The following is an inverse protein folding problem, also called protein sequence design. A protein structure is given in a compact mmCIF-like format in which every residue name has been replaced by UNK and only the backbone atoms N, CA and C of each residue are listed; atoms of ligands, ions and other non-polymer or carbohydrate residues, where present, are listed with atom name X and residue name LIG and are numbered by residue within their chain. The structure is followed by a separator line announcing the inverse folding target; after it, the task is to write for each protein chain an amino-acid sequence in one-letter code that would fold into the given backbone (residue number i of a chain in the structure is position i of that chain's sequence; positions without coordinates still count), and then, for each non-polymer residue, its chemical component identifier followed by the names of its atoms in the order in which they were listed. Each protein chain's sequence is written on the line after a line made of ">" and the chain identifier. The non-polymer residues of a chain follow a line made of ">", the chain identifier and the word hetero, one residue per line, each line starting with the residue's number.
data_IF_349713078220
#
_entry.id   IF_349713078220
#
_cell.length_a   1.000
_cell.length_b   1.000
_cell.length_c   1.000
_cell.angle_alpha   90.00
_cell.angle_beta   90.00
_cell.angle_gamma   90.00
#
_symmetry.space_group_name_H-M   'P 1'
#
loop_
_entity.id
_entity.type
_entity.pdbx_description
1 polymer ?
#
# COMPACT_ATOMS: atom_id res chain seq x y z
N UNK A 1 -1.96 -20.65 6.44
CA UNK A 1 -0.79 -19.84 7.75
C UNK A 1 -0.78 -18.44 8.18
N UNK A 2 0.13 -18.35 6.57
CA UNK A 2 0.66 -16.96 7.04
C UNK A 2 -0.23 -15.64 6.90
N UNK A 3 -1.18 -15.53 6.00
CA UNK A 3 -2.64 -15.04 5.54
C UNK A 3 -3.19 -14.53 6.67
N UNK A 4 -3.64 -16.07 7.56
CA UNK A 4 -4.18 -15.82 8.70
C UNK A 4 -3.83 -15.08 10.06
N UNK A 5 -1.92 -15.01 9.98
CA UNK A 5 -1.26 -14.41 10.96
C UNK A 5 -1.28 -12.96 10.25
N UNK A 6 -1.22 -12.37 9.37
CA UNK A 6 -1.93 -10.77 9.28
C UNK A 6 -2.81 -10.51 9.44
N UNK A 7 -3.86 -11.18 9.22
CA UNK A 7 -5.51 -11.11 9.90
C UNK A 7 -5.66 -11.07 10.39
N UNK A 8 -4.55 -12.00 11.52
CA UNK A 8 -5.48 -11.86 13.04
C UNK A 8 -4.54 -10.26 14.01
N UNK A 9 -3.61 -9.97 13.20
CA UNK A 9 -2.71 -9.60 13.83
C UNK A 9 -3.26 -7.79 13.65
N UNK A 10 -3.44 -7.50 12.14
CA UNK A 10 -4.41 -6.03 11.84
C UNK A 10 -5.61 -6.02 12.34
N UNK A 11 -6.19 -7.09 12.14
CA UNK A 11 -7.59 -7.06 13.12
C UNK A 11 -7.68 -7.23 14.40
N UNK A 12 -7.00 -7.85 15.41
CA UNK A 12 -7.14 -8.15 16.92
C UNK A 12 -5.71 -7.92 17.29
N UNK A 13 -4.67 -7.75 17.37
CA UNK A 13 -3.77 -7.33 17.93
C UNK A 13 -3.68 -5.79 17.86
N UNK A 14 -3.64 -5.24 16.42
CA UNK A 14 -3.36 -3.56 16.62
C UNK A 14 -4.54 -3.08 16.43
N UNK A 15 -4.49 -2.26 17.57
CA UNK A 15 -6.01 -1.40 18.03
C UNK A 15 -5.50 0.35 17.20
N UNK A 16 -4.16 0.97 17.34
CA UNK A 16 -3.88 1.59 16.38
C UNK A 16 -2.18 1.59 16.37
N UNK A 17 -1.76 3.06 15.84
CA UNK A 17 -0.62 2.54 14.90
C UNK A 17 0.73 2.69 15.96
N UNK A 18 0.27 3.37 17.36
CA UNK A 18 1.22 3.04 18.35
C UNK A 18 1.63 1.40 18.94
N UNK A 19 0.68 0.94 18.52
CA UNK A 19 0.85 -1.03 18.97
C UNK A 19 2.10 -1.90 18.27
N UNK A 20 2.38 -0.71 16.61
CA UNK A 20 3.35 -1.69 16.29
C UNK A 20 4.82 -1.31 17.17
N UNK A 21 5.63 -3.03 16.67
CA UNK A 21 6.84 -2.76 17.35
C UNK A 21 7.95 -2.41 17.16
N UNK A 22 7.91 -1.79 15.39
CA UNK A 22 9.00 -0.77 14.63
C UNK A 22 8.29 0.12 14.23
N UNK A 23 9.47 1.10 14.24
CA UNK A 23 9.02 2.53 13.18
C UNK A 23 8.73 1.78 11.37
N UNK A 24 8.88 0.76 10.76
CA UNK A 24 8.60 0.56 9.70
C UNK A 24 7.36 0.78 9.08
N UNK A 25 6.47 1.24 9.85
CA UNK A 25 5.35 1.29 8.79
C UNK A 25 4.67 2.29 9.80
N UNK A 26 5.63 3.13 10.09
CA UNK A 26 4.87 4.97 10.75
C UNK A 26 5.55 5.54 11.05
N UNK A 27 7.25 6.06 10.51
CA UNK A 27 7.88 7.10 10.24
C UNK A 27 8.14 7.49 9.11
N UNK A 28 6.49 8.14 8.43
CA UNK A 28 6.53 8.70 7.10
C UNK A 28 7.15 10.41 7.31
N UNK A 29 8.00 10.87 7.76
CA UNK A 29 8.51 11.94 7.91
C UNK A 29 7.19 12.98 7.33
N UNK A 30 6.66 13.95 8.26
CA UNK A 30 4.89 14.60 8.01
C UNK A 30 4.47 14.41 6.79
N UNK A 31 3.56 14.72 6.77
CA UNK A 31 2.67 14.94 5.53
C UNK A 31 2.99 16.27 4.74
N UNK A 32 3.39 16.33 3.27
CA UNK A 32 3.33 18.22 2.82
C UNK A 32 1.87 18.58 3.62
N UNK A 33 2.03 19.68 3.08
CA UNK A 33 1.13 20.47 4.09
C UNK A 33 -0.08 20.90 3.56
N UNK A 34 -0.22 20.32 2.03
CA UNK A 34 -1.63 20.31 1.17
C UNK A 34 -2.47 19.06 1.96
N UNK A 35 -1.43 17.40 1.64
CA UNK A 35 -2.15 16.73 3.01
C UNK A 35 -2.40 17.07 3.58
N UNK A 36 -1.60 17.20 4.68
CA UNK A 36 -1.77 17.21 6.11
C UNK A 36 -3.34 17.88 6.39
N UNK A 37 -3.47 19.87 5.30
CA UNK A 37 -4.78 20.16 5.76
C UNK A 37 -5.69 19.17 5.25
N UNK A 38 -5.71 18.65 4.53
CA UNK A 38 -7.18 16.94 3.94
C UNK A 38 -7.14 15.97 5.02
N UNK A 39 -5.55 15.53 5.64
CA UNK A 39 -6.26 14.83 6.80
C UNK A 39 -6.68 15.46 7.88
N UNK A 40 -7.28 16.81 7.84
CA UNK A 40 -8.04 17.19 9.39
C UNK A 40 -9.54 16.80 8.74
N UNK A 41 -9.92 16.42 7.27
CA UNK A 41 -11.10 16.00 7.27
C UNK A 41 -10.94 14.91 7.09
N UNK A 42 -10.31 13.62 7.66
CA UNK A 42 -10.51 12.24 7.86
C UNK A 42 -11.12 12.24 9.11
N UNK A 43 -11.98 11.32 9.08
CA UNK A 43 -12.75 10.86 10.82
C UNK A 43 -11.53 10.40 12.03
N UNK A 44 -11.08 10.81 13.16
CA UNK A 44 -10.14 10.86 13.84
C UNK A 44 -10.46 9.15 14.24
N UNK A 45 -11.28 7.94 14.36
CA UNK A 45 -11.43 6.67 14.47
C UNK A 45 -10.50 6.09 13.00
N UNK A 46 -10.62 6.34 11.69
CA UNK A 46 -10.00 6.21 10.82
C UNK A 46 -8.37 6.57 10.75
N UNK A 47 -8.13 7.95 10.88
CA UNK A 47 -6.63 8.30 10.95
C UNK A 47 -5.87 8.14 12.05
N UNK A 48 -6.08 7.38 13.58
CA UNK A 48 -5.82 6.52 14.36
C UNK A 48 -5.35 5.26 13.78
N UNK A 49 -5.95 4.82 13.07
CA UNK A 49 -5.41 2.93 12.25
C UNK A 49 -5.21 3.01 11.48
N UNK A 50 -3.67 3.72 11.05
CA UNK A 50 -2.64 3.73 10.35
C UNK A 50 -1.48 2.83 10.28
N UNK A 51 -1.46 2.10 9.24
CA UNK A 51 0.08 1.53 9.25
C UNK A 51 0.86 1.27 7.54
N UNK A 52 0.82 2.49 6.90
CA UNK A 52 1.98 2.72 5.75
C UNK A 52 2.90 3.31 6.46
N UNK A 53 3.87 2.73 5.04
CA UNK A 53 5.08 3.52 5.18
C UNK A 53 5.56 4.55 3.96
N UNK A 54 5.00 4.80 3.24
CA UNK A 54 5.36 6.04 2.81
C UNK A 54 3.76 7.11 2.38
N UNK A 55 3.98 7.51 1.79
CA UNK A 55 2.91 8.61 1.03
C UNK A 55 2.11 7.83 -0.52
N UNK A 56 1.49 7.41 -0.21
CA UNK A 56 1.29 6.77 -2.19
C UNK A 56 0.07 7.50 -2.56
N UNK A 57 0.21 8.93 -2.35
CA UNK A 57 -0.72 10.09 -2.96
C UNK A 57 0.16 10.31 -4.76
N UNK A 58 0.23 9.86 -6.13
CA UNK A 58 0.30 10.37 -6.66
C UNK A 58 -0.16 11.45 -7.07
N UNK A 59 0.69 12.45 -8.35
CA UNK A 59 0.10 13.64 -9.20
C UNK A 59 -1.18 13.55 -9.98
N UNK A 60 -1.79 14.21 -9.93
CA UNK A 60 -3.15 14.55 -11.27
C UNK A 60 -4.11 13.16 -10.89
N UNK A 61 -4.77 13.18 -9.91
CA UNK A 61 -5.72 12.30 -9.63
C UNK A 61 -7.10 12.82 -9.45
N UNK A 62 -7.17 14.54 -10.19
CA UNK A 62 -8.66 14.68 -9.53
C UNK A 62 -9.51 14.16 -10.98
N UNK A 63 -11.12 13.56 -10.82
CA UNK A 63 -11.54 12.88 -11.52
C UNK A 63 -10.99 11.33 -12.04
N UNK A 64 -10.23 11.15 -11.24
CA UNK A 64 -9.56 9.14 -11.84
C UNK A 64 -10.38 8.78 -10.85
N UNK A 65 -10.16 7.58 -11.23
CA UNK A 65 -10.85 5.84 -10.88
C UNK A 65 -9.32 5.51 -10.12
N UNK A 66 -9.45 5.10 -8.62
CA UNK A 66 -8.70 4.65 -8.00
C UNK A 66 -8.70 3.17 -7.50
N UNK A 67 -7.77 2.41 -6.62
CA UNK A 67 -7.88 1.42 -6.45
C UNK A 67 -7.37 1.38 -5.39
N UNK A 68 -6.99 1.15 -4.14
CA UNK A 68 -6.25 1.00 -2.99
C UNK A 68 -6.18 -0.53 -2.72
N UNK A 69 -4.78 -0.78 -2.52
CA UNK A 69 -4.71 -2.56 -2.05
C UNK A 69 -4.15 -2.58 -0.23
N UNK A 70 -4.89 -2.88 0.19
CA UNK A 70 -4.98 -2.85 1.51
C UNK A 70 -4.89 -1.72 2.22
N UNK A 71 -6.53 -1.38 2.00
CA UNK A 71 -6.87 -0.33 2.41
C UNK A 71 -7.07 0.26 3.62
N UNK A 72 -7.23 -0.97 4.60
CA UNK A 72 -7.46 -0.92 6.09
C UNK A 72 -8.77 -0.28 6.51
N UNK A 73 -8.64 0.80 7.24
CA UNK A 73 -9.84 1.11 8.04
C UNK A 73 -10.08 2.78 6.79
N UNK A 74 -9.69 2.60 5.70
CA UNK A 74 -9.94 3.53 4.61
C UNK A 74 -9.11 5.07 4.74
N UNK A 75 -7.80 4.98 5.25
CA UNK A 75 -7.31 6.49 5.83
C UNK A 75 -7.10 7.19 4.79
N UNK A 76 -6.06 6.29 3.29
CA UNK A 76 -5.48 6.98 2.52
C UNK A 76 -6.73 7.22 1.26
N UNK A 77 -7.78 5.81 1.38
CA UNK A 77 -9.02 6.14 0.48
C UNK A 77 -9.39 7.64 1.11
N UNK A 78 -9.88 7.93 2.06
CA UNK A 78 -10.54 9.14 2.29
C UNK A 78 -10.08 10.29 1.65
N UNK A 79 -8.75 10.21 2.04
CA UNK A 79 -7.26 11.05 1.68
C UNK A 79 -7.97 11.38 -0.19
N UNK A 80 -7.59 10.43 -0.87
CA UNK A 80 -7.67 10.38 -2.20
C UNK A 80 -9.33 10.94 -2.59
N UNK A 81 -9.77 10.19 -1.95
CA UNK A 81 -11.35 10.72 -2.23
C UNK A 81 -12.14 12.49 -1.73
N UNK A 82 -11.04 13.50 -1.50
CA UNK A 82 -10.91 14.87 -1.73
C UNK A 82 -10.20 15.13 -3.05
N UNK A 83 -9.15 14.44 -2.91
CA UNK A 83 -8.55 14.81 -4.55
C UNK A 83 -8.96 14.37 -5.77
N UNK A 84 -9.27 13.21 -6.08
CA UNK A 84 -10.06 12.91 -6.83
C UNK A 84 -11.41 14.14 -7.44
N UNK A 85 -12.13 14.34 -6.39
CA UNK A 85 -13.11 15.10 -6.14
C UNK A 85 -14.70 14.41 -6.34
N UNK A 86 -15.77 14.96 -6.17
CA UNK A 86 -17.30 14.20 -6.54
C UNK A 86 -17.50 13.13 -7.76
N UNK A 87 -16.41 13.68 -8.74
CA UNK A 87 -16.46 12.96 -10.17
C UNK A 87 -15.64 11.61 -10.37
N UNK A 88 -15.09 11.68 -9.28
CA UNK A 88 -13.98 10.63 -9.39
C UNK A 88 -14.54 9.31 -8.22
N UNK A 89 -13.79 8.09 -8.22
CA UNK A 89 -13.73 7.02 -7.67
C UNK A 89 -13.35 6.56 -6.60
N UNK A 90 -12.88 6.10 -5.15
CA UNK A 90 -11.86 5.35 -4.83
C UNK A 90 -12.26 4.26 -4.25
N UNK A 91 -11.91 2.67 -4.84
CA UNK A 91 -12.34 1.99 -4.27
C UNK A 91 -10.75 1.40 -3.23
N UNK A 92 -11.26 0.78 -2.28
CA UNK A 92 -10.51 0.26 -0.82
C UNK A 92 -10.70 -1.36 -0.55
N UNK A 93 -9.42 -2.35 -0.97
CA UNK A 93 -9.88 -3.76 -0.77
C UNK A 93 -8.89 -3.75 0.23
N UNK A 94 -9.20 -4.80 1.14
CA UNK A 94 -9.05 -5.14 2.59
C UNK A 94 -9.35 -6.69 2.52
N UNK A 95 -8.71 -7.19 3.38
CA UNK A 95 -9.12 -8.73 3.83
C UNK A 95 -9.72 -8.70 5.42
N UNK A 96 -9.27 -7.66 6.27
CA UNK A 96 -9.83 -7.73 7.48
C UNK A 96 -11.21 -6.97 7.80
N UNK A 97 -11.78 -7.57 8.37
CA UNK A 97 -13.30 -7.40 8.66
C UNK A 97 -13.12 -6.01 9.45
N UNK A 98 -12.64 -6.14 10.91
CA UNK A 98 -12.89 -5.05 12.02
C UNK A 98 -12.38 -3.93 11.01
N UNK A 99 -11.39 -4.23 9.80
CA UNK A 99 -10.93 -2.94 9.21
C UNK A 99 -12.05 -1.99 8.73
N UNK A 100 -12.52 -2.82 7.56
CA UNK A 100 -13.58 -2.98 6.38
C UNK A 100 -14.91 -1.93 7.74
N UNK A 101 -15.12 -2.57 8.48
CA UNK A 101 -16.20 -2.26 9.74
C UNK A 101 -15.89 -0.62 9.65
N UNK A 102 -14.91 -0.28 10.21
CA UNK A 102 -14.00 0.94 10.57
C UNK A 102 -14.53 1.77 9.24
N UNK A 103 -14.07 1.38 7.75
CA UNK A 103 -14.16 1.83 6.74
C UNK A 103 -15.78 2.57 6.54
N UNK A 104 -16.30 1.53 6.49
CA UNK A 104 -18.07 1.37 5.74
C UNK A 104 -18.47 2.16 6.71
N UNK A 105 -18.35 2.37 7.91
CA UNK A 105 -19.43 3.18 9.35
C UNK A 105 -19.00 4.36 8.95
N UNK A 106 -18.19 4.88 8.32
CA UNK A 106 -17.46 6.42 8.25
C UNK A 106 -17.85 6.79 6.68
N UNK A 107 -18.81 6.56 5.58
CA UNK A 107 -18.49 6.88 4.80
C UNK A 107 -20.06 8.10 4.13
N UNK A 108 -20.95 7.95 5.03
CA UNK A 108 -21.75 9.23 4.95
C UNK A 108 -21.27 10.32 5.77
N UNK A 109 -20.25 9.66 6.83
CA UNK A 109 -19.72 11.02 7.53
C UNK A 109 -19.04 11.76 6.50
N UNK A 110 -17.51 10.87 5.85
CA UNK A 110 -17.06 11.66 4.83
C UNK A 110 -17.69 12.53 3.69
N UNK A 111 -18.51 11.46 3.32
CA UNK A 111 -19.35 12.62 2.12
C UNK A 111 -19.95 13.76 2.90
N UNK A 112 -20.81 13.33 3.86
CA UNK A 112 -20.97 14.78 4.31
C UNK A 112 -20.28 16.19 4.59
N UNK A 113 -18.76 15.69 4.97
CA UNK A 113 -17.58 16.59 5.31
C UNK A 113 -17.11 17.05 4.18
N UNK A 114 -17.21 16.07 3.28
CA UNK A 114 -16.95 16.97 1.90
C UNK A 114 -17.82 17.43 1.06
N UNK A 115 -19.02 17.71 1.52
CA UNK A 115 -19.83 18.16 0.61
C UNK A 115 -20.79 17.61 -0.36
N UNK A 116 -20.38 16.36 -0.66
CA UNK A 116 -20.34 15.62 -2.05
C UNK A 116 -21.70 14.98 -1.92
N UNK A 117 -23.01 15.41 -2.94
CA UNK A 117 -23.87 14.53 -2.98
C UNK A 117 -24.15 13.68 -3.01
N UNK A 118 -22.82 12.71 -3.31
CA UNK A 118 -23.11 11.19 -2.96
C UNK A 118 -21.65 10.55 -2.98
N UNK A 119 -21.51 9.56 -2.13
CA UNK A 119 -20.14 8.93 -1.43
C UNK A 119 -19.50 8.22 -2.66
N UNK A 120 -18.15 9.13 -2.75
CA UNK A 120 -17.72 8.58 -4.22
C UNK A 120 -15.86 7.23 -3.45
N UNK A 121 -16.30 6.52 -2.53
CA UNK A 121 -15.71 5.73 -2.24
C UNK A 121 -16.55 4.13 -2.12
N UNK A 122 -16.18 3.29 -2.08
CA UNK A 122 -16.55 2.07 -1.67
C UNK A 122 -15.42 0.72 -1.34
N UNK A 123 -15.68 -0.51 -0.79
CA UNK A 123 -14.74 -0.52 0.46
C UNK A 123 -15.27 -2.24 -0.23
N UNK A 124 -14.68 -2.90 -0.58
CA UNK A 124 -14.71 -4.21 -0.75
C UNK A 124 -13.68 -5.49 -0.07
N UNK A 125 -14.83 -6.28 0.19
CA UNK A 125 -13.56 -7.32 0.88
C UNK A 125 -12.70 -8.57 0.57
N UNK A 126 -11.59 -8.67 0.25
CA UNK A 126 -11.05 -9.67 0.05
C UNK A 126 -9.69 -9.39 0.00
N UNK A 127 -8.61 -10.58 -1.22
CA UNK A 127 -7.54 -10.46 -0.98
C UNK A 127 -6.74 -9.71 -2.33
N UNK A 128 -5.48 -9.30 -1.62
CA UNK A 128 -5.08 -8.48 -2.81
C UNK A 128 -4.70 -9.48 -3.96
N UNK A 129 -4.22 -10.84 -4.10
CA UNK A 129 -3.50 -11.77 -4.52
C UNK A 129 -4.26 -12.13 -5.67
N UNK A 130 -6.16 -12.18 -5.18
CA UNK A 130 -7.27 -12.76 -5.70
C UNK A 130 -7.91 -11.30 -6.37
N UNK A 131 -7.55 -10.23 -7.03
CA UNK A 131 -8.11 -9.59 -7.24
C UNK A 131 -9.26 -9.94 -8.55
N UNK A 132 -9.05 -10.37 -9.50
CA UNK A 132 -10.15 -11.78 -10.23
C UNK A 132 -11.16 -12.05 -9.67
N UNK A 133 -11.00 -12.90 -8.39
CA UNK A 133 -12.73 -12.45 -7.71
C UNK A 133 -13.53 -11.87 -6.93
N UNK A 134 -12.96 -10.29 -7.32
CA UNK A 134 -13.88 -9.16 -6.63
C UNK A 134 -14.73 -8.82 -7.41
N UNK A 135 -14.95 -9.21 -8.90
CA UNK A 135 -15.64 -8.72 -9.97
C UNK A 135 -15.67 -7.51 -10.37
N UNK A 136 -14.41 -6.99 -10.18
CA UNK A 136 -13.60 -5.96 -10.55
C UNK A 136 -13.84 -5.97 -12.25
N UNK A 137 -14.34 -4.66 -12.86
CA UNK A 137 -14.00 -5.21 -14.55
C UNK A 137 -12.50 -4.25 -14.56
N UNK A 138 -11.51 -5.20 -15.58
CA UNK A 138 -10.39 -4.88 -16.30
C UNK A 138 -10.01 -3.81 -16.93
N UNK A 139 -9.18 -3.06 -16.98
CA UNK A 139 -8.13 -1.83 -17.34
C UNK A 139 -9.46 -0.80 -16.88
N UNK A 140 -10.11 -0.79 -15.95
CA UNK A 140 -11.25 0.52 -15.16
C UNK A 140 -10.24 1.65 -14.27
N UNK A 141 -9.37 0.70 -14.23
CA UNK A 141 -8.79 1.90 -12.96
C UNK A 141 -7.64 3.17 -13.49
N UNK A 142 -7.66 3.99 -13.76
CA UNK A 142 -6.37 5.03 -13.63
C UNK A 142 -4.61 4.95 -13.19
N UNK A 143 -5.67 4.68 -11.35
CA UNK A 143 -4.55 4.58 -10.68
C UNK A 143 -4.51 2.93 -9.54
N UNK A 144 -3.45 2.41 -9.36
CA UNK A 144 -3.64 1.42 -8.11
C UNK A 144 -2.80 1.93 -7.15
N UNK A 145 -2.67 1.62 -6.03
CA UNK A 145 -2.14 2.18 -5.12
C UNK A 145 -1.66 1.14 -3.82
N UNK A 146 -0.97 1.13 -3.23
CA UNK A 146 -0.54 -0.03 -2.08
C UNK A 146 0.29 0.67 -0.88
N UNK A 147 -0.41 0.99 -0.17
CA UNK A 147 1.19 1.11 1.11
C UNK A 147 1.41 0.11 2.70
N UNK A 148 2.59 -0.28 2.13
CA UNK A 148 2.95 -1.56 3.02
C UNK A 148 2.39 -2.69 3.14
N UNK A 149 1.76 -3.02 2.29
CA UNK A 149 0.74 -4.33 2.24
C UNK A 149 1.20 -5.56 1.19
N UNK A 150 1.83 -5.03 0.27
CA UNK A 150 2.17 -6.04 -1.06
C UNK A 150 3.42 -7.23 -0.02
N UNK A 151 3.98 -6.85 0.64
CA UNK A 151 4.84 -7.55 1.17
C UNK A 151 4.49 -8.67 2.29
N UNK A 152 3.18 -8.17 2.89
CA UNK A 152 2.53 -9.16 3.13
C UNK A 152 1.76 -10.14 2.66
N UNK A 153 1.48 -9.79 1.15
CA UNK A 153 1.30 -10.88 0.49
C UNK A 153 2.40 -12.34 0.40
N UNK A 154 1.24 -13.16 0.18
CA UNK A 154 1.93 -14.49 -0.05
C UNK A 154 2.59 -14.70 -1.47
N UNK A 155 1.85 -14.38 -2.44
CA UNK A 155 2.04 -14.11 -3.49
C UNK A 155 2.26 -13.02 -4.36
N UNK A 156 3.49 -12.06 -4.11
CA UNK A 156 3.27 -10.78 -4.72
C UNK A 156 3.64 -10.31 -6.22
N UNK A 157 3.36 -11.71 -6.68
CA UNK A 157 3.47 -11.57 -8.36
C UNK A 157 2.31 -11.82 -8.87
N UNK A 158 0.94 -12.89 -8.48
CA UNK A 158 0.16 -12.12 -8.21
C UNK A 158 -0.73 -10.83 -8.17
N UNK A 159 -0.35 -10.29 -7.24
CA UNK A 159 -0.95 -8.94 -7.12
C UNK A 159 -0.43 -8.28 -7.67
N UNK A 160 0.57 -8.02 -8.30
CA UNK A 160 1.41 -7.41 -9.14
C UNK A 160 0.91 -7.21 -10.95
N UNK A 161 0.21 -8.57 -10.96
CA UNK A 161 -0.24 -9.24 -12.18
C UNK A 161 -1.35 -8.43 -12.38
N UNK A 162 -2.07 -8.98 -10.91
CA UNK A 162 -3.86 -8.32 -11.23
C UNK A 162 -4.01 -6.92 -11.16
N UNK A 163 -3.44 -6.08 -10.63
CA UNK A 163 -3.11 -4.75 -10.46
C UNK A 163 -2.82 -4.51 -11.77
N UNK A 164 -1.94 -5.03 -12.95
CA UNK A 164 -1.87 -4.35 -14.36
C UNK A 164 -3.01 -4.88 -14.87
N UNK A 165 -3.76 -6.26 -14.50
CA UNK A 165 -4.84 -5.45 -15.80
C UNK A 165 -5.86 -5.25 -15.50
N UNK A 166 -6.38 -4.58 -14.30
CA UNK A 166 -6.98 -3.80 -13.83
C UNK A 166 -7.07 -2.23 -14.20
N UNK A 167 -5.84 -2.00 -14.37
CA UNK A 167 -4.92 -0.45 -14.92
C UNK A 167 -5.53 -0.80 -16.09
N UNK A 168 -5.71 0.83 -16.42
CA UNK A 168 -5.91 1.04 -17.97
C UNK A 168 -4.62 1.30 -18.84
N UNK A 169 -4.78 0.82 -20.07
CA UNK A 169 -3.91 1.78 -20.82
C UNK A 169 -3.23 2.99 -20.76
N UNK A 170 -1.94 3.14 -20.10
CA UNK A 170 -1.60 4.54 -19.56
C UNK A 170 -1.82 4.55 -17.86
N UNK A 171 -2.13 3.95 -17.40
CA UNK A 171 -2.05 4.06 -15.89
C UNK A 171 -1.47 3.49 -15.12
N UNK A 172 -1.02 3.68 -13.69
CA UNK A 172 -0.11 3.19 -12.62
C UNK A 172 -0.37 2.88 -11.49
N UNK A 173 0.66 2.14 -11.22
CA UNK A 173 0.67 1.35 -9.90
C UNK A 173 1.55 2.00 -9.30
N UNK A 174 1.12 3.15 -8.05
CA UNK A 174 1.95 3.50 -7.47
C UNK A 174 1.96 3.36 -5.90
N UNK A 175 3.21 2.72 -5.43
CA UNK A 175 3.00 1.65 -4.08
C UNK A 175 4.27 2.38 -3.39
N UNK A 176 3.84 2.04 -1.63
CA UNK A 176 5.24 2.53 -1.03
C UNK A 176 5.02 0.86 -0.15
N UNK A 177 6.43 0.46 0.27
CA UNK A 177 6.63 -0.92 0.72
C UNK A 177 8.28 -0.92 1.16
N UNK A 178 8.03 -2.06 2.62
CA UNK A 178 9.68 -2.31 3.01
C UNK A 178 10.58 -3.05 2.17
N UNK A 179 11.87 -2.20 1.73
CA UNK A 179 13.08 -3.66 0.83
C UNK A 179 14.29 -3.29 1.59
N UNK A 180 14.74 -4.66 1.55
CA UNK A 180 15.88 -5.15 1.95
C UNK A 180 17.31 -5.02 1.59
N UNK A 181 18.43 -4.85 2.25
CA UNK A 181 19.70 -4.88 1.17
C UNK A 181 20.09 -6.21 0.67
N UNK A 182 19.34 -7.66 1.00
CA UNK A 182 19.68 -8.47 0.77
C UNK A 182 18.35 -9.22 1.04
N UNK A 183 18.88 -10.66 0.58
CA UNK A 183 17.66 -11.97 0.71
C UNK A 183 17.55 -12.14 2.43
N UNK A 184 16.62 -12.44 2.99
CA UNK A 184 16.43 -12.16 4.11
C UNK A 184 16.62 -13.79 4.59
N UNK A 185 16.90 -14.80 5.48
CA UNK A 185 17.18 -15.94 5.74
C UNK A 185 15.58 -16.81 6.18
N UNK A 186 15.29 -17.76 6.09
CA UNK A 186 14.38 -18.20 6.33
C UNK A 186 13.66 -18.14 7.52
N UNK A 187 14.73 -18.26 9.14
CA UNK A 187 14.12 -17.62 9.87
C UNK A 187 13.53 -16.29 10.40
N UNK A 188 14.12 -15.43 9.61
CA UNK A 188 13.08 -13.98 9.71
C UNK A 188 12.31 -13.80 9.17
N UNK A 189 11.81 -14.85 7.75
CA UNK A 189 10.50 -14.68 6.95
C UNK A 189 9.44 -15.41 7.49
N UNK A 190 9.73 -16.55 8.53
CA UNK A 190 8.89 -17.20 8.82
C UNK A 190 8.62 -16.73 10.67
N UNK A 191 9.15 -15.44 10.98
CA UNK A 191 9.08 -15.27 12.08
C UNK A 191 7.34 -13.82 12.36
N UNK A 192 6.63 -14.84 12.79
CA UNK A 192 5.44 -13.73 12.48
C UNK A 192 5.34 -12.77 12.89
N UNK A 193 5.71 -12.13 13.93
CA UNK A 193 5.98 -10.76 14.52
C UNK A 193 6.75 -9.93 13.09
N UNK A 194 8.40 -10.16 12.89
CA UNK A 194 8.57 -9.81 11.53
C UNK A 194 8.09 -9.35 10.76
N UNK A 195 6.83 -10.58 10.00
CA UNK A 195 6.37 -10.81 8.72
C UNK A 195 4.91 -9.95 9.18
N UNK A 196 4.43 -10.05 10.46
CA UNK A 196 3.60 -8.84 10.65
C UNK A 196 4.12 -7.30 11.10
N UNK A 197 5.65 -7.16 10.73
CA UNK A 197 5.82 -5.77 11.29
C UNK A 197 6.29 -5.49 9.43
N UNK A 198 5.92 -6.12 8.43
CA UNK A 198 6.51 -5.84 7.01
C UNK A 198 7.74 -6.09 6.77
N UNK A 199 8.63 -6.38 8.02
CA UNK A 199 10.09 -6.94 7.98
C UNK A 199 10.52 -8.11 7.15
N UNK A 200 9.75 -9.01 7.69
CA UNK A 200 10.02 -10.33 7.42
C UNK A 200 9.32 -10.93 5.48
N UNK A 201 8.57 -10.15 5.86
CA UNK A 201 7.73 -10.20 3.81
C UNK A 201 9.12 -9.35 3.15
N UNK A 202 9.58 -8.10 3.19
CA UNK A 202 10.61 -7.52 2.89
C UNK A 202 11.11 -8.46 1.91
N UNK A 203 10.93 -7.80 0.11
CA UNK A 203 11.96 -8.54 -0.81
C UNK A 203 13.35 -7.49 -0.79
N UNK A 204 14.29 -8.52 -1.26
CA UNK A 204 15.66 -7.84 -1.75
C UNK A 204 15.24 -7.05 -3.03
N UNK A 205 15.64 -5.32 -3.18
CA UNK A 205 15.02 -5.17 -4.42
C UNK A 205 15.60 -5.56 -5.87
N UNK A 206 16.76 -6.26 -5.57
CA UNK A 206 16.94 -6.92 -6.77
C UNK A 206 15.78 -8.10 -7.37
N UNK A 207 15.44 -8.49 -6.62
CA UNK A 207 14.41 -9.90 -6.33
C UNK A 207 13.63 -8.89 -7.08
N UNK A 208 12.77 -7.49 -6.25
CA UNK A 208 11.85 -6.69 -7.06
C UNK A 208 11.44 -6.76 -8.46
N UNK A 209 12.86 -5.92 -8.88
CA UNK A 209 12.96 -5.31 -10.29
C UNK A 209 12.57 -6.21 -11.55
N UNK A 210 13.09 -7.36 -11.50
CA UNK A 210 12.48 -8.51 -12.30
C UNK A 210 11.18 -9.28 -11.86
N UNK A 211 10.64 -9.08 -10.67
CA UNK A 211 9.43 -9.71 -10.64
C UNK A 211 8.24 -8.93 -11.02
N UNK A 212 8.61 -7.23 -10.71
CA UNK A 212 8.23 -6.05 -11.55
C UNK A 212 7.80 -6.39 -13.17
N UNK A 213 8.76 -6.79 -13.47
CA UNK A 213 8.87 -7.07 -15.21
C UNK A 213 8.77 -8.09 -15.72
N UNK A 214 8.92 -9.71 -15.00
CA UNK A 214 7.42 -10.74 -15.00
C UNK A 214 6.27 -10.79 -14.85
N UNK A 215 5.77 -9.58 -13.81
CA UNK A 215 4.42 -9.21 -14.18
C UNK A 215 4.00 -8.19 -15.54
N UNK A 216 4.56 -7.85 -15.73
CA UNK A 216 4.34 -7.05 -17.39
C UNK A 216 4.39 -5.40 -16.99
N UNK A 217 5.15 -4.90 -16.07
CA UNK A 217 5.61 -3.67 -15.84
C UNK A 217 7.25 -3.40 -16.14
N UNK A 218 7.41 -2.80 -17.36
CA UNK A 218 8.64 -3.21 -18.03
C UNK A 218 10.20 -1.96 -17.41
N UNK A 219 9.31 -1.33 -16.82
CA UNK A 219 10.39 0.16 -16.20
C UNK A 219 9.79 0.70 -14.91
N UNK A 220 10.34 0.12 -14.29
CA UNK A 220 9.79 0.00 -12.32
C UNK A 220 11.01 1.32 -11.99
N UNK A 221 9.96 2.35 -11.15
CA UNK A 221 10.62 3.85 -11.28
C UNK A 221 11.05 3.81 -9.94
N UNK A 222 11.60 4.05 -9.27
CA UNK A 222 12.22 4.56 -7.86
C UNK A 222 11.58 5.82 -7.71
N UNK A 223 11.19 6.12 -6.58
CA UNK A 223 10.26 7.73 -6.49
C UNK A 223 11.07 8.05 -5.27
N UNK A 224 11.19 7.42 -4.05
CA UNK A 224 11.67 7.67 -3.14
C UNK A 224 12.63 6.67 -2.21
N UNK A 225 13.75 6.58 -1.56
CA UNK A 225 13.91 5.75 -0.42
C UNK A 225 14.02 6.08 0.46
N UNK A 226 14.37 5.44 1.57
CA UNK A 226 15.00 5.84 3.40
C UNK A 226 14.87 4.64 3.74
N UNK A 227 16.27 5.16 4.97
CA UNK A 227 16.37 4.29 5.82
C UNK A 227 15.42 3.72 6.80
N UNK A 228 15.02 2.41 6.88
CA UNK A 228 14.85 2.62 8.17
C UNK A 228 15.00 1.64 9.47
N UNK A 229 14.93 2.38 10.46
CA UNK A 229 15.97 2.33 11.84
C UNK A 229 15.05 1.26 12.49
N UNK A 230 15.78 0.21 12.95
CA UNK A 230 14.88 -0.96 14.06
C UNK A 230 15.80 -0.39 15.23
N UNK A 231 14.77 0.21 16.41
CA UNK A 231 15.51 0.53 17.38
C UNK A 231 15.55 -0.47 18.09
N UNK A 232 14.36 -1.64 18.23
CA UNK A 232 13.90 -2.56 19.29
C UNK A 232 15.13 -3.57 19.14
N UNK A 233 16.47 -3.73 20.02
CA UNK A 233 17.01 -4.62 20.42
C UNK A 233 17.49 -6.20 20.17
N UNK A 234 15.98 -6.39 20.40
CA UNK A 234 15.80 -7.72 20.12
C UNK A 234 15.33 -8.17 18.92
N UNK A 235 14.47 -7.62 17.82
CA UNK A 235 14.05 -7.07 16.37
C UNK A 235 15.52 -7.20 15.72
N UNK A 236 16.55 -6.58 16.03
CA UNK A 236 17.72 -6.33 15.70
C UNK A 236 18.56 -7.00 15.62
N UNK A 237 18.72 -7.94 16.72
CA UNK A 237 19.26 -9.21 17.33
C UNK A 237 19.08 -10.15 16.07
N UNK A 238 17.82 -10.62 16.02
CA UNK A 238 17.07 -11.27 14.89
C UNK A 238 17.19 -10.99 13.77
N UNK A 239 17.55 -9.78 12.54
CA UNK A 239 17.06 -9.51 11.54
C UNK A 239 19.55 -9.42 11.41
N UNK A 240 20.24 -9.20 12.36
CA UNK A 240 21.45 -9.08 11.82
C UNK A 240 22.09 -7.99 11.31
N UNK A 241 22.75 -8.25 10.41
CA UNK A 241 23.50 -6.96 9.89
C UNK A 241 22.40 -6.33 8.71
N UNK A 242 21.29 -7.09 8.21
CA UNK A 242 19.96 -6.80 7.21
C UNK A 242 19.63 -5.58 7.03
N UNK A 243 19.57 -4.53 6.48
CA UNK A 243 19.33 -3.09 6.46
C UNK A 243 17.91 -2.66 5.53
N UNK A 244 17.03 -2.41 6.56
CA UNK A 244 15.68 -2.05 5.49
C UNK A 244 15.46 -0.70 4.90
N UNK A 245 14.88 -0.45 4.20
CA UNK A 245 14.30 0.83 3.13
C UNK A 245 12.83 0.87 2.77
N UNK A 246 12.15 1.83 3.64
CA UNK A 246 11.14 2.08 3.04
C UNK A 246 11.03 2.79 1.43
N UNK A 247 10.96 2.44 0.43
CA UNK A 247 10.96 2.57 -0.70
C UNK A 247 9.31 2.87 -1.49
N UNK A 248 9.61 3.94 -2.19
CA UNK A 248 7.98 4.30 -3.14
C UNK A 248 8.46 3.73 -4.67
N UNK A 249 7.85 3.46 -5.13
CA UNK A 249 7.61 2.82 -6.74
C UNK A 249 7.02 3.60 -7.42
N UNK A 250 7.06 3.71 -8.92
CA UNK A 250 5.73 3.65 -9.96
C UNK A 250 6.07 3.17 -11.14
N UNK A 251 4.68 2.12 -11.25
CA UNK A 251 4.97 1.15 -12.02
C UNK A 251 4.10 1.72 -13.49
N UNK A 252 4.00 1.91 -14.71
CA UNK A 252 3.50 2.22 -15.72
C UNK A 252 2.86 1.33 -16.50
N UNK A 253 1.69 0.98 -17.17
CA UNK A 253 1.10 0.28 -18.11
C UNK A 253 1.02 1.05 -19.16
N UNK A 254 2.30 0.55 -19.60
CA UNK A 254 2.65 1.55 -20.94
C UNK A 254 3.46 0.62 -22.24
N UNK A 255 2.74 0.79 -23.31
CA UNK A 255 3.61 -0.58 -24.33
C UNK A 255 4.38 0.28 -24.69
N UNK A 256 6.08 -0.09 -25.10
CA UNK A 256 6.80 0.52 -25.78
C UNK A 256 7.75 0.92 -24.84
N UNK A 257 7.59 0.48 -23.19
CA UNK A 257 8.79 1.24 -22.35
C UNK A 257 9.84 0.35 -22.73
N UNK A 258 10.88 0.74 -22.47
CA UNK A 258 12.29 -0.05 -22.78
C UNK A 258 12.34 -1.01 -21.31
N UNK A 259 12.85 -2.47 -21.60
CA UNK A 259 12.93 -3.27 -20.30
C UNK A 259 14.24 -2.89 -20.06
N UNK A 260 15.48 -2.65 -20.15
CA UNK A 260 16.49 -1.77 -19.70
C UNK A 260 16.27 -1.07 -18.88
N UNK A 261 16.01 -0.74 -17.97
CA UNK A 261 16.39 0.41 -17.17
C UNK A 261 18.14 0.92 -16.80
N UNK A 262 18.07 1.62 -17.58
CA UNK A 262 19.09 2.73 -17.76
C UNK A 262 19.14 4.12 -16.90
N UNK A 263 20.02 3.62 -15.98
CA UNK A 263 20.11 4.90 -15.08
C UNK A 263 21.02 5.97 -15.40
N UNK A 264 20.48 6.56 -16.15
CA UNK A 264 21.33 7.80 -16.52
C UNK A 264 21.62 8.85 -15.87
N UNK A 265 22.00 8.63 -14.43
CA UNK A 265 22.65 9.41 -13.11
C UNK A 265 21.43 10.67 -13.06
N UNK A 266 20.30 10.74 -12.77
CA UNK A 266 19.26 11.76 -13.05
C UNK A 266 18.96 11.71 -11.35
#
# INVERSE_FOLDING_TARGET
>A
MQLEVVKDYYGKVLKKSEDLKTSACCDGGGLPPHLAALMENVHPEVAAKYYGCGIVVPAGLEGRRILDLGSGSGRDVYLMAQIVGETGEVVGVDMTDEQLATANARIDWHRDRFGYSRANVKFLKGYIEKLDELGLEPQSFDVVVSNCVINLSVDKLAVLRGALNLLRPGGELYFADVYCDRRLPDSVRSDPVLYGECLGGALYWNDFLPMAKQAGFLDPRLVTSRPIEVKNEIIRKKLGQAQFFSATYRLFKLDGLESACEDYGQ
#
